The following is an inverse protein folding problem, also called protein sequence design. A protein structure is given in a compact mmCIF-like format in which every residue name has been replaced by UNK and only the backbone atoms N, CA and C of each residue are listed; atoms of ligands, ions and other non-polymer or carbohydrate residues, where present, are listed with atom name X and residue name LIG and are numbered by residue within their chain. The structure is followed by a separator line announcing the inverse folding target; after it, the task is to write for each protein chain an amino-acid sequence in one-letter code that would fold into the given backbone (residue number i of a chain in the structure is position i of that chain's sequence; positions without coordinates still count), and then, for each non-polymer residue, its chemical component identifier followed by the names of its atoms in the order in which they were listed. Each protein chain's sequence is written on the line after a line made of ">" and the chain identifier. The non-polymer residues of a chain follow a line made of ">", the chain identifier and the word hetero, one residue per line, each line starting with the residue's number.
data_IF_332432658472
#
_entry.id   IF_332432658472
#
_cell.length_a   1.000
_cell.length_b   1.000
_cell.length_c   1.000
_cell.angle_alpha   90.00
_cell.angle_beta   90.00
_cell.angle_gamma   90.00
#
_symmetry.space_group_name_H-M   'P 1'
#
loop_
_entity.id
_entity.type
_entity.pdbx_description
1 polymer ?
#
# COMPACT_ATOMS: atom_id res chain seq x y z
N UNK A 1 -9.79 0.46 -3.12
CA UNK A 1 -10.82 0.57 -4.42
C UNK A 1 -9.93 1.14 -5.58
N UNK A 2 -9.50 0.69 -6.86
CA UNK A 2 -8.75 1.17 -8.02
C UNK A 2 -9.97 1.87 -9.22
N UNK A 3 -9.51 2.70 -9.95
CA UNK A 3 -10.43 3.23 -10.95
C UNK A 3 -10.80 1.77 -11.40
N UNK A 4 -10.12 1.07 -11.85
CA UNK A 4 -10.89 -0.41 -12.83
C UNK A 4 -11.88 -1.21 -12.04
N UNK A 5 -12.21 -0.52 -10.98
CA UNK A 5 -13.45 -1.52 -9.96
C UNK A 5 -14.68 -0.91 -10.35
N UNK A 6 -14.31 0.42 -11.34
CA UNK A 6 -15.47 1.09 -11.75
C UNK A 6 -16.20 0.55 -13.07
N UNK A 7 -15.74 -0.29 -13.35
CA UNK A 7 -16.34 -0.83 -14.45
C UNK A 7 -16.46 0.02 -15.97
N UNK A 8 -15.56 0.82 -15.84
CA UNK A 8 -15.69 2.09 -16.87
C UNK A 8 -14.35 2.26 -18.03
N UNK A 9 -13.63 1.19 -17.92
CA UNK A 9 -12.65 0.66 -18.82
C UNK A 9 -13.25 0.42 -19.76
N UNK A 10 -13.02 0.77 -21.11
CA UNK A 10 -12.97 0.17 -22.80
C UNK A 10 -12.08 -0.90 -22.95
N UNK A 11 -12.37 -2.52 -22.50
CA UNK A 11 -11.35 -3.43 -22.26
C UNK A 11 -11.26 -3.30 -24.51
N UNK A 12 -12.03 -2.74 -24.97
CA UNK A 12 -11.59 -3.19 -26.45
C UNK A 12 -10.55 -2.43 -27.12
N UNK A 13 -10.35 -1.27 -25.96
CA UNK A 13 -9.54 -0.28 -26.60
C UNK A 13 -8.02 -0.38 -25.54
N UNK A 14 -8.31 -1.13 -24.87
CA UNK A 14 -7.26 -1.57 -23.60
C UNK A 14 -6.34 -2.81 -23.69
N UNK A 15 -7.06 -3.62 -24.18
CA UNK A 15 -6.61 -5.07 -24.63
C UNK A 15 -6.29 -4.97 -25.65
N UNK A 16 -5.92 -4.12 -26.43
CA UNK A 16 -5.00 -4.12 -27.73
C UNK A 16 -3.55 -4.27 -27.04
N UNK A 17 -2.72 -4.91 -28.45
CA UNK A 17 -0.89 -5.10 -28.50
C UNK A 17 -0.65 -3.57 -28.14
N UNK A 18 0.02 -3.02 -27.11
CA UNK A 18 0.84 -2.32 -26.97
C UNK A 18 2.11 -2.51 -26.85
N UNK A 19 2.91 -2.73 -27.86
CA UNK A 19 4.05 -2.94 -28.12
C UNK A 19 4.89 -1.20 -28.11
N UNK A 20 5.80 -1.32 -27.39
CA UNK A 20 6.17 -0.20 -27.30
C UNK A 20 7.73 -0.78 -27.23
N UNK A 21 8.35 0.28 -28.36
CA UNK A 21 9.93 -0.22 -28.48
C UNK A 21 10.72 1.12 -28.17
N UNK A 22 11.68 0.91 -27.03
CA UNK A 22 12.64 1.48 -26.27
C UNK A 22 13.55 1.81 -27.11
N UNK A 23 14.34 2.44 -26.71
CA UNK A 23 15.71 2.27 -27.30
C UNK A 23 16.70 1.19 -26.87
N UNK A 24 16.62 0.44 -25.85
CA UNK A 24 16.91 -0.68 -25.23
C UNK A 24 16.23 -1.71 -25.00
N UNK A 25 15.12 -1.83 -25.57
CA UNK A 25 14.26 -3.07 -25.16
C UNK A 25 12.61 -2.30 -25.78
N UNK A 26 11.95 -4.14 -26.01
CA UNK A 26 10.50 -3.44 -26.47
C UNK A 26 9.61 -4.00 -25.29
N UNK A 27 8.96 -3.45 -24.98
CA UNK A 27 7.84 -4.13 -23.79
C UNK A 27 6.50 -4.23 -24.48
N UNK A 28 6.21 -5.66 -24.71
CA UNK A 28 4.59 -6.32 -25.32
C UNK A 28 4.20 -6.90 -24.30
N UNK A 29 2.77 -6.54 -24.26
CA UNK A 29 1.82 -7.18 -23.93
C UNK A 29 1.04 -8.10 -24.64
N UNK A 30 0.83 -9.92 -23.93
CA UNK A 30 0.10 -10.23 -25.03
C UNK A 30 -1.28 -9.99 -25.24
N UNK A 31 -1.87 -10.00 -26.89
CA UNK A 31 -3.35 -9.80 -26.81
C UNK A 31 -4.20 -10.72 -25.52
N UNK A 32 -3.58 -11.70 -24.86
CA UNK A 32 -4.99 -12.66 -24.10
C UNK A 32 -4.76 -11.91 -22.61
N UNK A 33 -3.78 -10.68 -22.37
CA UNK A 33 -3.42 -10.81 -20.77
C UNK A 33 -4.99 -9.96 -20.81
N UNK A 34 -5.84 -9.01 -21.22
CA UNK A 34 -6.43 -8.35 -20.80
C UNK A 34 -8.29 -8.60 -21.48
N UNK A 35 -8.88 -9.81 -21.27
CA UNK A 35 -9.37 -10.54 -22.37
C UNK A 35 -10.77 -10.01 -21.67
N UNK A 36 -10.90 -9.46 -20.88
CA UNK A 36 -12.06 -8.68 -20.09
C UNK A 36 -11.85 -8.31 -18.90
N UNK A 37 -12.98 -7.17 -18.23
CA UNK A 37 -12.58 -6.39 -17.52
C UNK A 37 -12.06 -7.01 -15.71
N UNK A 38 -11.93 -8.48 -15.64
CA UNK A 38 -11.97 -8.81 -14.48
C UNK A 38 -10.39 -8.93 -14.52
N UNK A 39 -9.82 -9.14 -15.49
CA UNK A 39 -8.30 -9.30 -15.81
C UNK A 39 -7.75 -8.02 -15.63
N UNK A 40 -8.19 -7.00 -16.05
CA UNK A 40 -7.97 -5.28 -16.21
C UNK A 40 -8.14 -4.96 -14.51
N UNK A 41 -8.90 -5.82 -14.00
CA UNK A 41 -9.14 -5.37 -12.39
C UNK A 41 -7.90 -5.66 -11.92
N UNK A 42 -8.16 -6.96 -11.79
CA UNK A 42 -6.78 -8.16 -11.13
C UNK A 42 -5.59 -7.43 -11.17
N UNK A 43 -4.51 -6.99 -12.60
CA UNK A 43 -3.65 -6.76 -12.95
C UNK A 43 -3.56 -4.67 -11.99
N UNK A 44 -4.80 -4.32 -11.76
CA UNK A 44 -4.92 -3.38 -11.66
C UNK A 44 -4.33 -3.51 -9.86
N UNK A 45 -4.98 -4.20 -9.31
CA UNK A 45 -5.40 -4.30 -7.54
C UNK A 45 -3.87 -4.50 -7.16
N UNK A 46 -3.08 -5.70 -8.47
CA UNK A 46 -1.45 -5.89 -7.94
C UNK A 46 -0.46 -5.00 -7.99
N UNK A 47 -0.71 -3.91 -9.03
CA UNK A 47 0.05 -2.46 -9.06
C UNK A 47 -0.68 -2.03 -7.76
N UNK A 48 -1.81 -1.58 -7.48
CA UNK A 48 -2.22 -0.90 -6.29
C UNK A 48 -1.13 -1.38 -5.33
N UNK A 49 -1.34 -2.50 -5.09
CA UNK A 49 -0.85 -3.53 -3.76
C UNK A 49 0.73 -3.21 -3.42
N UNK A 50 1.32 -3.77 -4.99
CA UNK A 50 2.66 -3.33 -5.21
C UNK A 50 3.33 -2.12 -4.60
N UNK A 51 2.45 -1.01 -5.28
CA UNK A 51 2.87 0.60 -5.24
C UNK A 51 2.82 0.65 -3.67
N UNK A 52 1.32 0.50 -2.99
CA UNK A 52 0.80 0.65 -1.88
C UNK A 52 2.48 -0.47 -0.38
N UNK A 53 2.47 -1.47 -0.90
CA UNK A 53 3.57 -1.89 -0.16
C UNK A 53 5.15 -1.27 -0.27
N UNK A 54 5.49 -0.26 -1.41
CA UNK A 54 6.89 0.08 -2.12
C UNK A 54 6.81 1.02 -1.08
N UNK A 55 5.43 2.17 -0.81
CA UNK A 55 5.31 3.31 -0.34
C UNK A 55 5.71 3.02 1.39
N UNK A 56 5.32 1.85 2.22
CA UNK A 56 5.45 1.44 3.36
C UNK A 56 7.15 1.49 3.60
N UNK A 57 7.55 1.08 2.31
CA UNK A 57 9.24 0.52 2.87
C UNK A 57 10.15 1.90 2.31
N UNK A 58 9.69 3.49 1.63
CA UNK A 58 9.93 4.23 1.32
C UNK A 58 10.20 5.20 2.34
N UNK A 59 8.54 5.21 3.04
CA UNK A 59 8.34 5.84 4.61
C UNK A 59 9.00 5.56 5.96
N UNK A 60 9.14 3.99 5.77
CA UNK A 60 10.20 3.56 6.41
C UNK A 60 11.75 3.57 6.58
N UNK A 61 12.09 4.34 5.44
CA UNK A 61 13.31 4.71 4.84
C UNK A 61 13.55 6.26 5.57
N UNK A 62 12.61 6.78 5.31
CA UNK A 62 12.43 8.33 5.78
C UNK A 62 12.50 8.30 6.92
N UNK A 63 11.96 7.39 7.93
CA UNK A 63 11.78 7.61 9.20
C UNK A 63 12.89 7.30 10.08
N UNK A 64 13.98 6.57 9.03
CA UNK A 64 14.99 5.80 10.43
C UNK A 64 16.01 6.83 10.67
N UNK A 65 16.00 8.02 10.43
CA UNK A 65 17.07 9.20 10.18
C UNK A 65 16.45 9.88 11.40
N UNK A 66 14.79 9.87 11.57
CA UNK A 66 14.06 10.66 12.50
C UNK A 66 14.26 10.24 13.58
N UNK A 67 14.38 10.92 14.85
CA UNK A 67 15.06 10.62 16.03
C UNK A 67 13.67 11.67 16.88
N UNK A 68 12.53 10.90 16.83
CA UNK A 68 11.50 11.77 17.33
C UNK A 68 10.88 11.45 18.74
N UNK A 69 10.96 11.97 20.31
CA UNK A 69 10.12 11.21 20.72
C UNK A 69 8.55 11.63 21.15
N UNK A 70 8.01 12.39 19.54
CA UNK A 70 6.64 12.86 19.18
C UNK A 70 5.75 11.66 19.47
N UNK A 71 4.68 11.20 20.14
CA UNK A 71 3.71 10.13 19.94
C UNK A 71 3.44 9.73 18.62
N UNK A 72 3.22 10.73 18.18
CA UNK A 72 2.28 10.44 16.67
C UNK A 72 3.45 9.83 16.06
N UNK A 73 4.37 10.29 15.56
CA UNK A 73 5.53 9.86 15.07
C UNK A 73 5.44 8.33 15.38
N UNK A 74 5.81 7.94 16.93
CA UNK A 74 6.25 6.60 17.09
C UNK A 74 5.06 5.64 16.82
N UNK A 75 3.83 5.74 16.96
CA UNK A 75 2.27 5.37 16.22
C UNK A 75 2.29 4.76 15.08
N UNK A 76 3.01 6.03 14.07
CA UNK A 76 3.18 5.68 12.80
C UNK A 76 4.17 5.04 12.19
N UNK A 77 5.47 5.09 13.34
CA UNK A 77 6.47 3.76 12.83
C UNK A 77 5.98 2.52 13.20
N UNK A 78 5.43 2.27 14.00
CA UNK A 78 4.93 0.63 14.22
C UNK A 78 3.71 0.47 13.14
N UNK A 79 2.59 0.97 12.86
CA UNK A 79 2.06 1.17 11.63
C UNK A 79 2.88 0.78 10.31
N UNK A 80 3.75 1.79 9.97
CA UNK A 80 4.43 1.14 9.01
C UNK A 80 5.22 0.31 8.94
N UNK A 81 5.84 -0.39 10.32
CA UNK A 81 6.44 -1.24 10.69
C UNK A 81 5.71 -2.65 10.33
N UNK A 82 4.82 -2.70 11.25
CA UNK A 82 3.34 -3.81 10.59
C UNK A 82 3.02 -3.82 9.32
N UNK A 83 3.07 -2.75 8.49
CA UNK A 83 2.50 -3.07 7.37
C UNK A 83 3.63 -3.48 6.26
N UNK A 84 4.90 -2.77 6.51
CA UNK A 84 6.13 -3.84 5.94
C UNK A 84 6.00 -5.33 6.07
N UNK A 85 6.01 -5.24 7.35
CA UNK A 85 6.15 -6.75 7.50
C UNK A 85 5.02 -7.60 6.48
N UNK A 86 3.86 -6.80 6.70
CA UNK A 86 2.64 -7.74 6.04
C UNK A 86 2.48 -7.82 4.58
N UNK A 87 3.57 -6.97 3.98
CA UNK A 87 3.94 -7.34 2.49
C UNK A 87 5.48 -8.08 2.24
N UNK A 88 6.35 -8.41 2.97
CA UNK A 88 7.72 -9.20 3.20
C UNK A 88 7.72 -10.51 2.90
N UNK A 89 6.06 -11.33 3.21
CA UNK A 89 5.66 -12.56 2.90
C UNK A 89 5.03 -12.96 1.75
N UNK A 90 4.72 -12.16 0.70
CA UNK A 90 4.04 -12.08 -0.39
C UNK A 90 2.99 -10.81 -0.70
N UNK A 91 3.72 -10.03 -2.06
CA UNK A 91 3.53 -8.82 -1.87
C UNK A 91 2.13 -8.99 -3.27
N UNK A 92 1.58 -10.17 -4.18
CA UNK A 92 0.70 -10.57 -4.76
C UNK A 92 -0.64 -10.78 -3.31
N UNK A 93 -0.32 -11.64 -2.24
CA UNK A 93 -1.38 -11.55 -1.22
C UNK A 93 -0.68 -11.27 0.29
N UNK A 94 -0.48 -10.19 0.66
CA UNK A 94 -0.21 -10.01 1.92
C UNK A 94 -0.71 -10.42 2.67
N UNK A 95 -0.58 -10.79 3.67
CA UNK A 95 -0.68 -11.20 5.40
C UNK A 95 -0.52 -10.47 6.41
N UNK A 96 -0.64 -10.04 7.12
CA UNK A 96 -0.54 -9.47 8.54
C UNK A 96 0.65 -10.32 9.37
N UNK A 97 1.90 -9.95 9.92
CA UNK A 97 3.16 -10.69 10.53
C UNK A 97 3.30 -9.81 11.72
N UNK A 98 2.81 -9.93 12.86
CA UNK A 98 2.92 -9.28 13.66
C UNK A 98 3.41 -10.30 15.30
N UNK A 99 4.47 -9.76 15.89
CA UNK A 99 5.26 -10.87 16.68
C UNK A 99 4.78 -10.56 17.95
N UNK A 100 4.42 -11.23 18.77
CA UNK A 100 3.12 -10.79 20.40
C UNK A 100 4.39 -9.63 20.91
N UNK A 101 5.08 -9.29 21.02
CA UNK A 101 5.76 -8.42 21.87
C UNK A 101 5.43 -6.99 21.05
N UNK A 102 5.28 -7.01 20.07
CA UNK A 102 4.40 -5.57 18.92
C UNK A 102 3.25 -5.89 19.05
N UNK A 103 2.67 -6.47 19.57
CA UNK A 103 0.83 -6.26 19.89
C UNK A 103 1.04 -5.16 20.58
N UNK A 104 -0.01 -4.13 20.13
CA UNK A 104 0.07 -2.47 20.92
C UNK A 104 -1.61 -2.51 19.94
N UNK A 105 -2.44 -1.15 20.47
CA UNK A 105 -3.62 -0.59 19.99
C UNK A 105 -2.55 1.01 19.53
N UNK A 106 -2.97 1.18 18.14
CA UNK A 106 -2.54 2.09 17.68
C UNK A 106 -4.00 3.39 17.40
N UNK A 107 -3.92 4.66 18.00
CA UNK A 107 -4.58 5.25 17.60
C UNK A 107 -3.91 6.92 16.71
N UNK A 108 -4.85 6.59 15.74
CA UNK A 108 -4.73 7.37 14.62
C UNK A 108 -5.43 8.37 14.42
N UNK A 109 -6.31 8.56 15.40
CA UNK A 109 -7.43 9.80 15.67
C UNK A 109 -6.70 11.58 15.00
N UNK A 110 -5.54 11.63 15.68
CA UNK A 110 -4.38 12.31 15.47
C UNK A 110 -4.77 13.08 13.64
N UNK A 111 -4.87 11.95 12.66
CA UNK A 111 -5.03 12.10 11.16
C UNK A 111 -6.71 12.01 10.59
N UNK A 112 -7.18 11.85 11.65
CA UNK A 112 -9.08 11.15 11.30
C UNK A 112 -8.82 9.79 10.88
N UNK A 113 -7.99 9.09 11.87
CA UNK A 113 -8.02 7.62 10.89
C UNK A 113 -9.33 6.47 11.90
N UNK A 114 -8.21 5.77 12.25
CA UNK A 114 -9.51 4.37 13.54
C UNK A 114 -8.66 4.26 14.56
N UNK A 115 -8.32 3.65 15.19
CA UNK A 115 -8.18 2.99 16.39
C UNK A 115 -7.64 1.27 15.79
N UNK A 116 -6.46 0.99 15.73
CA UNK A 116 -5.85 -0.14 14.98
C UNK A 116 -5.63 -1.41 16.30
N UNK A 117 -5.84 -2.92 16.01
CA UNK A 117 -5.04 -3.33 17.27
C UNK A 117 -4.38 -3.86 16.50
N UNK A 118 -3.05 -4.61 16.53
CA UNK A 118 -2.19 -5.14 15.74
C UNK A 118 -2.44 -6.50 15.99
N UNK A 119 -2.94 -7.23 17.34
CA UNK A 119 -2.81 -8.27 17.81
C UNK A 119 -4.23 -8.75 17.11
N UNK A 120 -5.04 -8.60 16.75
CA UNK A 120 -6.21 -8.57 16.13
C UNK A 120 -6.23 -8.95 14.43
N UNK A 121 -5.12 -8.43 14.05
CA UNK A 121 -4.64 -8.44 12.39
C UNK A 121 -3.18 -9.28 12.28
N UNK A 122 -3.25 -10.28 13.37
CA UNK A 122 -1.91 -11.12 12.84
C UNK A 122 -2.51 -12.19 12.26
N UNK A 123 -1.79 -12.67 11.46
CA UNK A 123 -2.00 -13.77 10.61
C UNK A 123 -3.31 -13.57 9.57
N UNK A 124 -3.94 -12.41 9.57
CA UNK A 124 -4.94 -11.83 8.58
C UNK A 124 -4.48 -11.44 7.58
N UNK A 125 -5.19 -11.66 5.95
CA UNK A 125 -5.24 -11.31 4.93
C UNK A 125 -5.58 -9.81 5.22
N UNK A 126 -4.19 -9.05 4.57
CA UNK A 126 -4.24 -7.91 4.55
C UNK A 126 -5.25 -6.92 3.97
N UNK A 127 -6.11 -5.81 4.50
CA UNK A 127 -7.16 -5.18 3.39
C UNK A 127 -7.34 -3.49 3.95
N UNK A 128 -7.08 -2.92 3.03
CA UNK A 128 -6.85 -1.58 3.44
C UNK A 128 -8.06 -0.80 4.56
N UNK A 129 -8.87 -1.38 4.63
CA UNK A 129 -10.08 -0.61 5.54
C UNK A 129 -9.51 -1.23 6.92
N UNK A 130 -8.64 -2.22 7.15
CA UNK A 130 -8.23 -2.44 8.84
C UNK A 130 -7.06 -1.06 8.91
N UNK A 131 -6.31 -0.11 8.05
CA UNK A 131 -6.03 0.91 8.42
C UNK A 131 -6.92 2.37 8.71
N UNK A 132 -7.48 1.92 7.61
CA UNK A 132 -8.96 3.09 7.40
C UNK A 132 -8.67 3.61 6.52
N UNK A 133 -8.57 2.59 5.39
CA UNK A 133 -8.46 2.86 3.68
C UNK A 133 -7.09 3.63 3.36
N UNK A 134 -7.19 3.68 2.20
CA UNK A 134 -6.13 4.04 0.97
C UNK A 134 -5.82 5.81 1.97
N UNK A 135 -7.32 6.33 2.05
CA UNK A 135 -7.26 7.85 2.23
C UNK A 135 -6.90 8.16 3.77
N UNK A 136 -6.31 7.33 4.57
CA UNK A 136 -5.79 7.46 6.13
C UNK A 136 -4.28 6.99 5.71
N UNK A 137 -3.91 6.33 4.75
CA UNK A 137 -2.24 5.93 4.55
C UNK A 137 -1.96 7.28 3.83
N UNK A 138 -3.37 7.95 3.10
CA UNK A 138 -2.19 9.29 2.01
C UNK A 138 -2.01 10.40 3.07
N UNK A 139 -3.32 10.45 4.02
CA UNK A 139 -2.55 11.26 5.29
C UNK A 139 -1.39 10.98 6.12
N UNK A 140 -1.43 9.81 6.16
CA UNK A 140 -0.16 9.59 7.05
C UNK A 140 1.19 9.27 6.30
N UNK A 141 1.04 9.58 4.94
CA UNK A 141 2.02 10.06 3.89
C UNK A 141 2.81 11.28 4.17
N UNK A 142 1.62 12.15 3.96
CA UNK A 142 1.11 13.54 3.77
C UNK A 142 2.04 14.12 5.43
N UNK A 143 1.42 13.32 6.93
CA UNK A 143 2.24 13.69 7.62
C UNK A 143 3.50 13.77 8.22
N UNK A 144 3.80 12.72 7.45
CA UNK A 144 5.33 12.79 7.74
C UNK A 144 6.35 13.20 6.92
N UNK A 145 5.95 13.63 5.59
CA UNK A 145 6.85 14.29 4.37
C UNK A 145 6.66 15.64 5.30
N UNK A 146 5.58 16.63 5.85
CA UNK A 146 5.13 17.71 6.36
C UNK A 146 6.16 17.99 7.73
N UNK A 147 6.03 16.66 8.43
CA UNK A 147 7.09 16.33 9.93
C UNK A 147 8.27 16.92 9.39
N UNK A 148 9.12 16.19 8.09
CA UNK A 148 10.28 15.87 8.24
C UNK A 148 10.60 17.08 7.38
N UNK A 149 10.06 17.95 7.04
CA UNK A 149 10.66 18.85 6.32
C UNK A 149 10.53 20.38 7.33
N UNK A 150 10.09 20.08 8.38
CA UNK A 150 9.68 21.09 9.31
C UNK A 150 11.10 20.70 10.69
N UNK A 151 11.97 19.32 10.41
CA UNK A 151 12.94 19.48 11.18
C UNK A 151 14.30 18.74 10.72
#
# INVERSE_FOLDING_TARGET
>A
MCYAELGKIDVDVFGQDLQSNLDEENVSYSSDEFKNQDSIVHASQMAVSTAFGATAICLDCILEKVNSEHSEIKIIKSLISATRNAFSHGIAAPEWFVKPHKFEVLDLSFIDGIGINLENLNGQPFDYSQIGGLAVWYRIKSYIITYVSNT
#
